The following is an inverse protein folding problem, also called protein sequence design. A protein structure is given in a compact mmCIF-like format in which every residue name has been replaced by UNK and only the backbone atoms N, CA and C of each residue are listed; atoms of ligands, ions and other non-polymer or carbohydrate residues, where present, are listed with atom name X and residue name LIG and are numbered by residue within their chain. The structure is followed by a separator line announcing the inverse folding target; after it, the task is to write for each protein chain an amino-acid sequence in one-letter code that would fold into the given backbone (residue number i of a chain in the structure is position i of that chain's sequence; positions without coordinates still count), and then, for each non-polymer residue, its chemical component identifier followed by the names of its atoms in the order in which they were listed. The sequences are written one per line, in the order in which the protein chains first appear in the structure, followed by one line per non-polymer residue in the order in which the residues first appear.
data_IF_254413180908
#
_entry.id   IF_254413180908
#
_cell.length_a   1.000
_cell.length_b   1.000
_cell.length_c   1.000
_cell.angle_alpha   90.00
_cell.angle_beta   90.00
_cell.angle_gamma   90.00
#
_symmetry.space_group_name_H-M   'P 1'
#
loop_
_entity.id
_entity.type
_entity.pdbx_description
1 polymer ?
#
# COMPACT_ATOMS: atom_id res chain seq x y z
N UNK A 1 -16.31 -4.00 -42.68
CA UNK A 1 -17.48 -3.17 -41.68
C UNK A 1 -17.32 -2.77 -40.65
N UNK A 2 -16.87 -1.73 -40.80
CA UNK A 2 -17.91 -0.14 -41.38
C UNK A 2 -19.19 -0.09 -39.97
N UNK A 3 -19.33 0.72 -38.94
CA UNK A 3 -19.40 1.90 -38.91
C UNK A 3 -19.41 1.90 -37.32
N UNK A 4 -19.48 3.06 -36.81
CA UNK A 4 -18.88 4.00 -35.77
C UNK A 4 -19.61 4.36 -34.45
N UNK A 5 -19.31 5.10 -33.84
CA UNK A 5 -19.60 6.54 -32.56
C UNK A 5 -18.84 7.22 -31.90
N UNK A 6 -18.29 8.16 -32.42
CA UNK A 6 -17.40 9.21 -31.98
C UNK A 6 -17.86 10.54 -32.28
N UNK A 7 -18.88 11.45 -31.88
CA UNK A 7 -19.24 12.72 -32.26
C UNK A 7 -17.96 13.57 -31.44
N UNK A 8 -17.90 14.50 -32.56
CA UNK A 8 -16.94 15.87 -31.88
C UNK A 8 -18.06 17.04 -31.30
N UNK A 9 -17.14 17.33 -30.42
CA UNK A 9 -17.84 18.71 -29.98
C UNK A 9 -16.45 19.94 -29.86
N UNK A 10 -16.31 20.99 -30.84
CA UNK A 10 -15.63 21.90 -30.91
C UNK A 10 -15.35 22.87 -30.08
N UNK A 11 -13.83 23.08 -29.45
CA UNK A 11 -13.84 24.58 -28.87
C UNK A 11 -12.95 25.52 -29.43
N UNK A 12 -13.88 26.37 -29.89
CA UNK A 12 -13.14 27.55 -30.43
C UNK A 12 -12.18 28.11 -30.24
N UNK A 13 -11.00 28.46 -31.14
CA UNK A 13 -9.57 29.04 -31.41
C UNK A 13 -9.87 30.77 -31.59
N UNK A 14 -9.00 31.19 -30.55
CA UNK A 14 -8.27 32.97 -30.74
C UNK A 14 -8.71 33.75 -29.80
N UNK A 15 -7.58 33.84 -29.38
CA UNK A 15 -6.93 35.57 -29.41
C UNK A 15 -4.79 35.67 -29.28
N UNK A 16 -4.62 35.95 -30.52
CA UNK A 16 -3.26 36.30 -30.27
C UNK A 16 -2.87 37.71 -29.16
N UNK A 17 -2.09 37.87 -28.92
CA UNK A 17 -1.30 39.05 -28.52
C UNK A 17 -0.25 38.94 -28.53
N UNK A 18 1.01 39.28 -29.41
CA UNK A 18 2.19 39.52 -29.38
C UNK A 18 2.58 40.58 -28.76
N UNK A 19 4.45 40.06 -28.27
CA UNK A 19 4.61 41.26 -28.13
C UNK A 19 4.97 42.82 -27.35
N UNK A 20 5.92 42.60 -25.99
CA UNK A 20 6.63 43.77 -25.80
C UNK A 20 7.50 43.75 -24.66
N UNK A 21 9.19 42.87 -25.24
CA UNK A 21 10.71 43.63 -24.10
C UNK A 21 10.31 45.16 -23.95
N UNK A 22 10.75 44.98 -22.05
CA UNK A 22 11.35 46.22 -21.97
C UNK A 22 11.71 46.07 -20.61
N UNK A 23 13.11 45.59 -20.35
CA UNK A 23 13.91 45.86 -18.70
C UNK A 23 13.63 46.78 -18.85
N UNK A 24 13.77 47.48 -17.44
CA UNK A 24 14.13 48.48 -16.70
C UNK A 24 13.52 49.17 -15.35
N UNK A 25 13.88 49.21 -13.74
CA UNK A 25 13.88 50.00 -13.13
C UNK A 25 12.84 49.83 -11.87
N UNK A 26 13.44 48.48 -11.39
CA UNK A 26 12.71 48.54 -10.19
C UNK A 26 13.45 49.27 -9.38
N UNK A 27 12.96 50.37 -8.03
CA UNK A 27 13.77 51.12 -7.19
C UNK A 27 13.70 50.26 -5.94
N UNK A 28 14.42 50.00 -5.81
CA UNK A 28 15.02 50.43 -4.11
C UNK A 28 13.69 50.70 -2.82
N UNK A 29 12.93 49.80 -2.47
CA UNK A 29 12.15 50.42 -1.31
C UNK A 29 11.93 49.46 -0.30
N UNK A 30 12.35 49.91 0.72
CA UNK A 30 12.63 49.58 2.04
C UNK A 30 11.77 48.39 2.29
N UNK A 31 12.70 47.76 3.28
CA UNK A 31 11.83 45.99 4.08
C UNK A 31 11.07 46.86 4.82
N UNK A 32 9.74 46.80 5.03
CA UNK A 32 8.64 47.26 6.04
C UNK A 32 7.87 45.57 6.45
N UNK A 33 8.53 45.77 7.32
CA UNK A 33 8.01 43.92 8.52
C UNK A 33 6.99 44.05 9.15
N UNK A 34 5.85 43.73 7.99
CA UNK A 34 4.23 43.21 8.05
C UNK A 34 3.51 43.59 6.80
N UNK A 35 3.36 42.66 5.73
CA UNK A 35 2.82 42.60 5.07
C UNK A 35 2.44 40.79 4.92
N UNK A 36 1.29 40.52 5.42
CA UNK A 36 0.51 39.28 5.26
C UNK A 36 0.47 38.84 4.05
N UNK A 37 1.72 38.25 3.61
CA UNK A 37 1.51 37.46 2.20
C UNK A 37 1.23 36.73 1.62
N UNK A 38 0.09 36.14 0.57
CA UNK A 38 -0.47 34.59 0.35
C UNK A 38 0.55 34.09 -0.71
N UNK A 39 1.05 32.88 0.29
CA UNK A 39 2.07 31.87 -0.05
C UNK A 39 1.67 30.85 -0.93
N UNK A 40 1.97 30.88 -2.41
CA UNK A 40 1.31 29.29 -3.22
C UNK A 40 2.09 28.46 -2.53
N UNK A 41 1.81 27.11 -2.48
CA UNK A 41 2.87 25.55 -2.36
C UNK A 41 2.52 24.87 -3.23
N UNK A 42 3.29 24.22 -4.17
CA UNK A 42 2.68 22.79 -4.52
C UNK A 42 3.07 21.56 -3.81
N UNK A 43 1.99 20.76 -3.93
CA UNK A 43 2.11 20.16 -2.71
C UNK A 43 1.82 18.53 -3.68
N UNK A 44 2.58 17.20 -3.74
CA UNK A 44 3.02 16.12 -4.21
C UNK A 44 1.47 15.57 -3.63
N UNK A 45 0.96 14.84 -4.68
CA UNK A 45 -0.37 14.36 -4.59
C UNK A 45 0.37 12.40 -4.56
N UNK A 46 1.31 12.25 -4.85
CA UNK A 46 2.01 11.13 -4.42
C UNK A 46 3.67 11.61 -4.44
N UNK A 47 4.13 10.21 -3.33
CA UNK A 47 5.13 10.46 -2.36
C UNK A 47 6.42 10.69 -3.04
N UNK A 48 6.93 12.09 -3.32
CA UNK A 48 7.91 12.66 -3.66
C UNK A 48 8.03 12.97 -5.61
N UNK A 49 6.79 12.59 -5.79
CA UNK A 49 6.44 12.86 -7.64
C UNK A 49 6.21 14.23 -7.37
N UNK A 50 7.47 14.91 -7.96
CA UNK A 50 7.26 16.49 -8.13
C UNK A 50 6.55 17.25 -9.46
N UNK A 51 6.40 16.05 -10.32
CA UNK A 51 5.93 16.35 -11.76
C UNK A 51 4.19 16.33 -11.20
N UNK A 52 3.95 15.47 -10.13
CA UNK A 52 2.54 14.97 -9.57
C UNK A 52 1.86 15.92 -8.86
N UNK A 53 2.03 17.40 -8.60
CA UNK A 53 1.28 18.40 -7.49
C UNK A 53 -0.18 19.03 -7.40
N UNK A 54 -0.55 19.21 -6.69
CA UNK A 54 -1.49 20.01 -6.61
C UNK A 54 -1.03 21.90 -6.07
N UNK A 55 -1.52 22.27 -6.13
CA UNK A 55 -1.50 24.15 -5.95
C UNK A 55 -2.60 24.23 -5.04
N UNK A 56 -2.06 24.90 -4.14
CA UNK A 56 -2.88 25.36 -2.70
C UNK A 56 -2.19 27.01 -2.30
N UNK A 57 -2.88 27.91 -1.56
CA UNK A 57 -2.13 29.15 -1.01
C UNK A 57 -2.31 28.94 0.48
N UNK A 58 -1.94 29.31 1.34
CA UNK A 58 -2.07 29.87 2.70
C UNK A 58 -1.68 31.37 2.86
N UNK A 59 -2.06 32.05 4.26
CA UNK A 59 -1.64 33.08 4.27
C UNK A 59 -0.43 32.85 5.39
N UNK A 60 0.88 33.31 5.10
CA UNK A 60 2.37 33.58 6.00
C UNK A 60 1.86 33.44 7.64
N UNK A 61 0.61 33.72 7.89
CA UNK A 61 0.34 33.80 9.05
C UNK A 61 -0.50 32.68 9.68
N UNK A 62 -0.99 31.88 8.56
CA UNK A 62 -1.62 30.60 9.02
C UNK A 62 -0.11 29.47 9.59
N UNK A 63 -0.64 29.03 10.84
CA UNK A 63 -0.17 27.79 11.30
C UNK A 63 0.10 26.57 10.56
N UNK A 64 0.92 25.96 11.13
CA UNK A 64 1.29 24.05 10.18
C UNK A 64 0.21 23.95 10.80
N UNK A 65 -0.74 23.79 12.20
CA UNK A 65 -1.81 22.72 11.83
C UNK A 65 -3.18 23.18 11.12
N UNK A 66 -2.76 24.53 10.72
CA UNK A 66 -3.78 24.80 9.36
C UNK A 66 -3.38 24.66 7.99
N UNK A 67 -1.92 24.59 8.26
CA UNK A 67 -1.00 24.01 6.56
C UNK A 67 -1.86 22.47 6.51
N UNK A 68 -1.39 21.90 7.96
CA UNK A 68 -1.55 20.64 7.62
C UNK A 68 -3.04 20.19 7.53
N UNK A 69 -3.89 20.89 8.16
CA UNK A 69 -5.38 20.79 7.85
C UNK A 69 -5.77 20.74 6.12
N UNK A 70 -5.39 21.80 5.86
CA UNK A 70 -5.57 22.16 4.56
C UNK A 70 -4.94 21.56 3.60
N UNK A 71 -3.63 20.48 3.53
CA UNK A 71 -3.25 19.66 2.84
C UNK A 71 -4.03 18.58 2.61
N UNK A 72 -4.61 18.18 4.51
CA UNK A 72 -5.36 16.74 4.57
C UNK A 72 -6.45 17.21 3.62
N UNK A 73 -7.44 18.22 3.34
CA UNK A 73 -8.48 18.63 2.96
C UNK A 73 -8.08 18.43 1.57
N UNK A 74 -7.53 18.93 0.58
CA UNK A 74 -7.14 18.73 -0.60
C UNK A 74 -6.71 17.62 -1.27
N UNK A 75 -6.01 17.14 -0.62
CA UNK A 75 -5.67 16.00 -0.28
C UNK A 75 -6.37 14.46 0.22
N UNK A 76 -7.59 14.81 0.16
CA UNK A 76 -8.39 13.95 0.57
C UNK A 76 -7.69 12.89 1.92
N UNK A 77 -7.24 13.28 2.58
CA UNK A 77 -6.39 12.54 3.65
C UNK A 77 -7.09 12.75 4.84
N UNK A 78 -7.55 11.61 5.00
CA UNK A 78 -8.37 11.65 6.77
C UNK A 78 -7.52 11.19 7.88
N UNK A 79 -6.25 11.68 8.24
CA UNK A 79 -5.87 11.51 9.24
C UNK A 79 -5.48 12.67 10.01
N UNK A 80 -5.25 11.62 11.38
CA UNK A 80 -5.05 13.01 12.83
C UNK A 80 -3.50 13.76 12.43
N UNK A 81 -4.15 14.96 12.43
CA UNK A 81 -2.91 16.44 11.74
C UNK A 81 -1.24 15.69 12.57
N UNK A 82 -1.15 15.03 13.77
CA UNK A 82 0.16 14.55 14.50
C UNK A 82 0.80 13.17 13.98
N UNK A 83 0.18 12.80 12.86
CA UNK A 83 0.81 11.43 12.49
C UNK A 83 1.07 11.68 10.71
N UNK A 84 1.62 12.58 10.36
CA UNK A 84 2.31 13.27 9.34
C UNK A 84 2.79 14.29 9.17
N UNK A 85 4.17 14.15 9.06
CA UNK A 85 5.50 15.24 8.43
C UNK A 85 5.23 15.59 7.06
N UNK A 86 6.35 16.57 6.66
CA UNK A 86 6.27 17.67 5.74
C UNK A 86 7.59 18.02 5.22
N UNK A 87 8.02 17.13 4.36
CA UNK A 87 9.33 17.63 3.58
C UNK A 87 9.42 18.58 2.48
N UNK A 88 10.10 19.68 2.50
CA UNK A 88 10.48 21.02 1.32
C UNK A 88 11.34 20.34 0.87
N UNK A 89 11.24 20.15 -0.76
CA UNK A 89 12.51 20.19 -1.42
C UNK A 89 13.32 21.56 -2.15
N UNK A 90 14.30 21.29 -1.69
CA UNK A 90 15.29 22.06 -2.00
C UNK A 90 15.83 22.56 -2.67
N UNK A 91 15.56 23.35 -3.74
CA UNK A 91 15.85 23.33 -5.57
C UNK A 91 17.64 23.33 -5.60
N UNK A 92 17.97 24.38 -4.69
CA UNK A 92 19.30 24.28 -4.62
C UNK A 92 20.54 23.06 -4.15
N UNK A 93 19.94 22.55 -3.25
CA UNK A 93 20.91 21.34 -2.84
C UNK A 93 19.76 19.92 -3.93
N UNK A 94 19.10 20.06 -4.50
CA UNK A 94 18.25 19.03 -5.15
C UNK A 94 17.73 17.74 -3.70
N UNK A 95 17.32 18.47 -2.56
CA UNK A 95 17.01 17.30 -1.71
C UNK A 95 15.66 17.43 -0.61
N UNK A 96 15.62 16.68 -0.62
CA UNK A 96 13.93 16.74 0.73
C UNK A 96 14.55 17.08 1.67
N UNK A 97 13.98 18.09 2.66
CA UNK A 97 14.41 18.56 3.88
C UNK A 97 13.08 18.49 4.57
N UNK A 98 12.92 17.86 5.77
CA UNK A 98 12.04 17.56 6.89
C UNK A 98 11.87 19.02 7.68
N UNK A 99 10.38 19.30 7.73
CA UNK A 99 10.05 20.55 8.16
C UNK A 99 10.01 19.95 9.79
N UNK A 100 10.46 20.99 10.58
CA UNK A 100 10.21 20.71 11.90
C UNK A 100 9.10 21.42 12.37
N UNK A 101 7.89 20.46 12.63
CA UNK A 101 6.27 20.61 13.29
C UNK A 101 6.12 20.34 14.82
N UNK A 102 6.98 20.25 15.54
CA UNK A 102 6.78 19.74 16.79
C UNK A 102 5.94 21.22 17.47
N UNK A 103 6.15 21.90 16.76
CA UNK A 103 5.58 22.79 17.96
C UNK A 103 4.06 23.53 16.78
N UNK A 104 3.02 23.80 17.25
CA UNK A 104 1.75 23.37 15.87
C UNK A 104 1.20 24.66 15.94
N UNK A 105 1.29 25.60 16.62
CA UNK A 105 1.28 27.29 16.58
C UNK A 105 1.86 27.89 15.67
N UNK A 106 3.86 27.35 15.47
CA UNK A 106 4.15 27.90 14.68
C UNK A 106 3.45 28.73 13.01
N UNK A 107 4.23 30.06 12.67
CA UNK A 107 3.45 30.31 11.68
C UNK A 107 4.03 29.78 10.32
N UNK A 108 3.45 30.15 8.88
CA UNK A 108 4.69 29.28 8.16
C UNK A 108 5.47 30.75 7.68
N UNK A 109 5.33 31.80 8.27
CA UNK A 109 6.60 32.91 7.48
C UNK A 109 7.59 32.42 8.28
N UNK A 110 7.29 31.54 9.99
CA UNK A 110 8.79 31.27 10.72
C UNK A 110 9.14 30.49 10.39
N UNK A 111 8.64 29.14 9.70
CA UNK A 111 8.80 28.08 8.77
C UNK A 111 9.90 28.59 7.73
N UNK A 112 9.48 29.97 7.28
CA UNK A 112 10.95 30.43 6.12
C UNK A 112 10.95 29.77 5.00
N UNK A 113 9.50 29.38 4.97
CA UNK A 113 9.48 28.73 3.21
C UNK A 113 9.01 29.74 2.41
N UNK A 114 9.55 29.61 0.64
CA UNK A 114 9.41 30.43 -0.17
C UNK A 114 7.83 30.16 -0.89
N UNK A 115 6.87 31.07 -1.35
CA UNK A 115 6.41 30.78 -2.42
C UNK A 115 7.04 29.92 -3.32
N UNK A 116 5.86 29.05 -4.15
CA UNK A 116 6.02 28.16 -5.08
C UNK A 116 6.64 26.76 -4.84
N UNK A 117 7.19 26.35 -3.22
CA UNK A 117 8.06 25.43 -2.84
C UNK A 117 7.08 24.24 -3.20
N UNK A 118 7.78 23.22 -3.37
CA UNK A 118 7.31 21.92 -3.62
C UNK A 118 7.57 21.00 -1.83
N UNK A 119 6.21 20.70 -1.61
CA UNK A 119 6.11 20.19 -0.41
C UNK A 119 5.43 18.12 -0.54
N UNK A 120 5.81 18.03 0.06
CA UNK A 120 5.89 16.02 0.02
C UNK A 120 5.45 15.84 1.67
N UNK A 121 4.37 14.66 1.44
CA UNK A 121 3.79 14.31 2.93
C UNK A 121 4.38 13.35 2.93
N UNK A 122 5.38 12.82 4.37
CA UNK A 122 5.77 11.59 4.59
C UNK A 122 5.21 11.00 5.78
N UNK A 123 4.69 9.84 5.64
CA UNK A 123 4.16 9.17 6.79
C UNK A 123 5.05 8.44 7.42
N UNK A 124 5.95 8.89 8.68
CA UNK A 124 6.18 8.12 9.34
C UNK A 124 5.64 6.78 9.93
N UNK A 125 6.03 5.51 9.32
CA UNK A 125 5.95 4.08 9.81
C UNK A 125 6.37 4.29 11.13
N UNK A 126 7.08 4.64 12.36
CA UNK A 126 7.80 3.97 13.43
C UNK A 126 8.16 2.82 12.82
N UNK A 127 9.44 2.26 12.35
CA UNK A 127 10.30 1.48 12.22
C UNK A 127 10.23 0.86 14.16
N UNK A 128 9.60 -0.19 14.47
CA UNK A 128 10.07 -0.85 15.61
C UNK A 128 11.25 -1.12 15.39
N UNK A 129 12.64 -0.64 16.56
CA UNK A 129 13.67 -1.82 16.16
C UNK A 129 13.66 -2.93 16.43
N UNK A 130 14.00 -3.80 15.62
CA UNK A 130 14.37 -5.02 16.00
C UNK A 130 15.50 -5.21 16.39
N UNK A 131 15.04 -5.11 18.05
CA UNK A 131 16.26 -5.28 19.08
C UNK A 131 14.87 -6.01 20.27
N UNK A 132 14.50 -6.88 20.38
CA UNK A 132 14.11 -7.46 21.71
C UNK A 132 15.38 -8.34 22.35
N UNK A 133 16.24 -7.10 23.61
CA UNK A 133 16.72 -7.95 25.06
C UNK A 133 17.24 -6.42 25.31
N UNK A 134 16.47 -6.31 26.47
CA UNK A 134 16.45 -5.01 27.63
C UNK A 134 16.17 -3.45 27.18
N UNK A 135 14.76 -3.60 28.21
CA UNK A 135 14.88 -2.33 28.89
C UNK A 135 13.86 -2.40 29.88
N UNK A 136 14.48 -1.92 31.13
CA UNK A 136 13.48 -2.76 32.32
C UNK A 136 13.00 -1.63 32.83
N UNK A 137 11.70 -1.92 33.60
CA UNK A 137 10.40 -1.62 34.47
C UNK A 137 10.87 -0.26 34.53
N UNK A 138 9.17 0.10 33.80
CA UNK A 138 8.78 1.55 34.51
C UNK A 138 7.46 1.16 34.14
N UNK A 139 6.30 1.52 34.78
CA UNK A 139 4.57 1.13 34.78
C UNK A 139 4.07 2.26 33.44
N UNK A 140 4.24 2.06 32.40
CA UNK A 140 3.43 2.64 31.47
C UNK A 140 1.71 2.33 31.26
N UNK A 141 1.01 3.04 31.64
CA UNK A 141 -0.31 2.62 31.61
C UNK A 141 -0.50 2.27 30.11
N UNK A 142 -1.79 0.79 30.28
CA UNK A 142 -2.22 -0.03 29.56
C UNK A 142 -3.24 0.79 28.73
N UNK A 143 -3.09 1.88 28.05
CA UNK A 143 -3.88 2.51 27.05
C UNK A 143 -3.63 1.96 25.62
N UNK A 144 -4.25 1.25 24.84
CA UNK A 144 -4.12 1.07 23.61
C UNK A 144 -4.01 1.65 22.74
N UNK A 145 -3.12 1.86 21.95
CA UNK A 145 -2.74 2.81 20.67
C UNK A 145 -4.35 3.09 20.05
N UNK A 146 -4.45 4.44 19.00
CA UNK A 146 -5.44 4.11 17.92
C UNK A 146 -4.51 3.44 16.62
N UNK A 147 -5.63 3.03 15.79
CA UNK A 147 -4.99 2.57 14.31
C UNK A 147 -6.21 3.62 13.72
N UNK A 148 -5.78 4.07 12.12
CA UNK A 148 -6.74 4.62 11.37
C UNK A 148 -6.64 3.39 10.17
N UNK A 149 -7.77 2.47 10.19
CA UNK A 149 -7.76 1.69 9.18
C UNK A 149 -8.54 1.98 7.69
N UNK A 150 -8.08 1.59 6.33
CA UNK A 150 -8.45 1.64 5.53
C UNK A 150 -9.71 0.21 4.99
N UNK A 151 -10.78 0.54 4.65
CA UNK A 151 -12.05 -0.08 4.88
C UNK A 151 -12.37 0.46 2.74
N UNK A 152 -11.68 -1.21 2.16
CA UNK A 152 -12.33 -0.85 0.66
C UNK A 152 -14.02 -1.62 1.08
N UNK A 153 -14.50 -1.62 -0.05
CA UNK A 153 -15.99 -1.96 -0.26
C UNK A 153 -16.26 -2.82 -1.31
N UNK A 154 -15.21 -2.88 -2.53
CA UNK A 154 -14.82 -3.64 -3.37
C UNK A 154 -13.43 -4.87 -3.02
N UNK A 155 -13.84 -5.61 -3.14
CA UNK A 155 -12.51 -6.84 -2.85
C UNK A 155 -11.31 -6.43 -3.90
N UNK A 156 -10.32 -6.28 -3.62
CA UNK A 156 -9.33 -6.48 -4.67
C UNK A 156 -9.16 -4.51 -5.53
N UNK A 157 -10.14 -3.55 -5.03
CA UNK A 157 -10.28 -2.28 -5.25
C UNK A 157 -9.13 -1.28 -3.79
N UNK A 158 -8.12 -0.93 -3.91
CA UNK A 158 -7.12 -0.38 -2.88
C UNK A 158 -7.18 1.16 -3.31
N UNK A 159 -8.03 1.60 -4.32
CA UNK A 159 -7.65 2.96 -4.87
C UNK A 159 -9.17 3.87 -4.53
N UNK A 160 -9.65 2.46 -4.01
CA UNK A 160 -11.47 3.41 -3.33
C UNK A 160 -11.66 2.71 -2.04
N UNK A 161 -11.10 3.82 -0.52
CA UNK A 161 -11.80 2.84 0.54
C UNK A 161 -12.01 4.15 1.63
N UNK A 162 -12.48 3.86 2.61
CA UNK A 162 -12.74 4.84 3.30
C UNK A 162 -11.86 4.79 4.83
N UNK A 163 -11.53 5.91 5.40
CA UNK A 163 -10.47 5.75 6.64
C UNK A 163 -11.64 5.36 7.91
N UNK A 164 -11.30 5.00 8.89
CA UNK A 164 -11.97 4.90 10.46
C UNK A 164 -10.71 4.29 11.29
N UNK A 165 -11.13 5.10 12.31
CA UNK A 165 -10.23 4.80 13.97
C UNK A 165 -10.88 3.98 14.92
N UNK A 166 -10.30 2.86 15.38
CA UNK A 166 -10.34 1.98 16.34
C UNK A 166 -9.11 1.74 16.97
N UNK A 167 -9.52 1.43 18.63
CA UNK A 167 -8.11 1.35 19.28
C UNK A 167 -7.80 0.29 19.48
N UNK A 168 -6.50 -0.29 19.61
CA UNK A 168 -5.80 -2.12 19.38
C UNK A 168 -6.26 -2.81 20.06
N UNK A 169 -6.70 -2.18 21.37
CA UNK A 169 -7.31 -3.29 22.81
C UNK A 169 -8.65 -3.45 22.27
N UNK A 170 -9.54 -2.65 21.07
CA UNK A 170 -10.66 -2.75 20.86
C UNK A 170 -10.45 -4.86 19.74
N UNK A 171 -11.62 -5.58 19.95
CA UNK A 171 -11.36 -6.71 19.62
C UNK A 171 -12.19 -6.86 18.03
N UNK A 172 -11.88 -7.87 17.55
CA UNK A 172 -12.24 -8.11 16.11
C UNK A 172 -13.46 -7.88 15.89
N UNK A 173 -14.56 -8.70 17.15
CA UNK A 173 -15.82 -8.36 16.30
C UNK A 173 -16.44 -7.26 16.32
N UNK A 174 -16.21 -6.19 17.34
CA UNK A 174 -15.53 -4.81 17.18
C UNK A 174 -15.43 -3.96 16.34
N UNK A 175 -14.46 -4.42 15.53
CA UNK A 175 -13.89 -3.83 14.21
C UNK A 175 -14.74 -4.12 13.28
N UNK A 176 -15.08 -5.72 13.37
CA UNK A 176 -16.14 -5.92 12.02
C UNK A 176 -17.71 -5.29 12.08
N UNK A 177 -17.52 -4.93 13.54
CA UNK A 177 -19.27 -4.37 13.47
C UNK A 177 -19.23 -2.98 13.08
N UNK A 178 -18.44 -2.03 13.05
CA UNK A 178 -18.17 -0.83 12.93
C UNK A 178 -18.08 -0.68 11.46
N UNK A 179 -17.12 -1.56 11.03
CA UNK A 179 -17.04 -1.96 9.45
C UNK A 179 -18.13 -2.15 8.57
N UNK A 180 -19.01 -3.14 9.03
CA UNK A 180 -20.63 -3.02 8.80
C UNK A 180 -21.53 -1.83 8.91
N UNK A 181 -21.33 -0.86 9.80
CA UNK A 181 -22.40 0.33 10.15
C UNK A 181 -21.80 0.99 8.94
N UNK A 182 -20.59 1.32 8.94
CA UNK A 182 -19.95 2.27 7.63
C UNK A 182 -20.48 2.42 6.60
N UNK A 183 -21.35 1.09 6.56
CA UNK A 183 -21.47 0.81 4.86
C UNK A 183 -23.38 0.52 4.66
N UNK A 184 -24.03 0.50 5.81
CA UNK A 184 -25.50 0.43 5.91
C UNK A 184 -26.01 -0.83 5.68
N UNK A 185 -24.89 -1.98 5.35
CA UNK A 185 -24.73 -3.43 5.73
C UNK A 185 -25.04 -4.53 6.73
N UNK A 186 -26.40 -5.26 6.70
CA UNK A 186 -26.40 -6.32 7.38
C UNK A 186 -26.63 -7.18 7.02
N UNK A 187 -25.82 -8.27 7.56
CA UNK A 187 -25.95 -9.60 7.56
C UNK A 187 -24.54 -10.46 8.49
N UNK A 188 -25.41 -10.79 10.03
CA UNK A 188 -24.60 -11.49 10.40
C UNK A 188 -22.91 -12.02 10.48
N UNK A 189 -22.66 -12.44 9.55
CA UNK A 189 -21.83 -13.81 9.40
C UNK A 189 -21.19 -13.09 8.15
N UNK A 190 -20.79 -12.28 7.95
CA UNK A 190 -20.28 -11.99 6.65
C UNK A 190 -18.43 -11.93 7.10
N UNK A 191 -17.49 -12.80 6.43
CA UNK A 191 -15.70 -12.50 6.75
C UNK A 191 -15.60 -10.96 6.93
N UNK A 192 -14.55 -10.92 7.31
CA UNK A 192 -13.40 -9.65 7.26
C UNK A 192 -12.09 -9.99 6.79
N UNK A 193 -11.97 -9.11 5.96
CA UNK A 193 -9.84 -9.50 5.34
C UNK A 193 -9.54 -8.56 5.30
N UNK A 194 -8.30 -9.06 6.35
CA UNK A 194 -6.92 -7.84 6.08
C UNK A 194 -6.26 -8.08 5.06
N UNK A 195 -5.93 -6.89 4.26
CA UNK A 195 -5.10 -6.63 3.40
C UNK A 195 -3.66 -6.03 3.69
N UNK A 196 -2.43 -6.63 3.31
CA UNK A 196 -1.09 -6.39 3.31
C UNK A 196 -0.61 -5.84 2.21
N UNK A 197 0.33 -5.61 1.75
CA UNK A 197 0.95 -4.93 0.03
C UNK A 197 1.11 -6.27 -0.56
N UNK A 198 0.55 -7.43 -0.57
CA UNK A 198 0.06 -8.20 -1.89
C UNK A 198 -0.86 -8.67 -1.66
N UNK A 199 -1.37 -9.09 -0.50
CA UNK A 199 -2.46 -10.21 -0.73
C UNK A 199 -3.84 -9.89 0.56
N UNK A 200 -4.55 -10.48 0.37
CA UNK A 200 -5.46 -10.32 1.53
C UNK A 200 -5.65 -11.70 2.52
N UNK A 201 -6.05 -11.72 3.66
CA UNK A 201 -6.20 -12.83 4.61
C UNK A 201 -7.21 -12.68 4.96
N UNK A 202 -8.23 -13.85 5.03
CA UNK A 202 -9.32 -14.21 5.85
C UNK A 202 -9.23 -13.37 7.38
N UNK A 203 -9.71 -12.53 8.34
CA UNK A 203 -9.82 -12.75 9.73
C UNK A 203 -11.16 -13.40 10.14
N UNK A 204 -10.80 -14.86 10.47
CA UNK A 204 -11.89 -15.94 10.71
C UNK A 204 -12.50 -15.32 12.24
N UNK A 205 -13.61 -16.10 12.01
CA UNK A 205 -14.90 -15.63 13.59
C UNK A 205 -14.88 -16.09 14.85
N UNK A 206 -13.79 -16.82 14.45
CA UNK A 206 -13.45 -17.72 16.17
C UNK A 206 -12.24 -16.72 16.48
N UNK A 207 -11.84 -15.98 15.91
CA UNK A 207 -10.64 -14.92 16.50
C UNK A 207 -11.87 -13.61 16.93
N UNK A 208 -13.11 -13.54 16.63
CA UNK A 208 -14.21 -12.12 17.33
C UNK A 208 -13.96 -11.57 18.34
N UNK A 209 -12.83 -12.65 19.53
CA UNK A 209 -12.61 -11.99 20.91
C UNK A 209 -11.27 -11.69 21.38
N UNK A 210 -10.56 -11.72 20.27
CA UNK A 210 -9.22 -11.31 19.71
C UNK A 210 -8.56 -10.02 19.77
N UNK A 211 -8.17 -9.12 20.79
CA UNK A 211 -7.48 -7.94 20.16
C UNK A 211 -7.38 -7.90 18.96
N UNK A 212 -7.25 -6.52 18.57
CA UNK A 212 -6.31 -6.14 16.92
C UNK A 212 -4.92 -5.78 17.46
N UNK A 213 -4.44 -5.87 18.73
CA UNK A 213 -3.08 -5.98 18.94
C UNK A 213 -2.77 -7.29 19.04
N UNK A 214 -3.42 -8.28 19.48
CA UNK A 214 -2.85 -9.60 19.56
C UNK A 214 -3.21 -10.12 17.98
N UNK A 215 -3.33 -9.77 17.07
CA UNK A 215 -3.63 -10.04 15.89
C UNK A 215 -2.39 -8.77 14.95
N UNK A 216 -1.44 -8.28 15.42
CA UNK A 216 -0.23 -7.42 15.12
C UNK A 216 -1.02 -6.16 13.64
N UNK A 217 -2.32 -5.88 13.83
CA UNK A 217 -2.86 -4.53 13.31
C UNK A 217 -2.22 -3.47 13.30
N UNK A 218 -1.81 -2.96 12.15
CA UNK A 218 -1.14 -1.80 12.20
C UNK A 218 -2.07 -0.63 11.27
N UNK A 219 -1.51 1.09 11.91
CA UNK A 219 -2.47 2.12 11.23
C UNK A 219 -2.00 1.95 9.51
N UNK A 220 -3.57 2.20 9.24
CA UNK A 220 -2.99 2.06 7.20
C UNK A 220 -3.66 0.93 6.67
N UNK A 221 -3.75 -0.24 7.95
CA UNK A 221 -3.91 -1.45 7.05
C UNK A 221 -4.99 -1.78 6.54
N UNK A 222 -4.91 -2.44 5.37
CA UNK A 222 -5.84 -1.93 4.48
C UNK A 222 -7.51 -3.63 4.81
N UNK A 223 -8.28 -3.24 4.65
CA UNK A 223 -10.19 -4.34 5.60
C UNK A 223 -10.73 -4.18 4.32
N UNK A 224 -11.36 -5.63 4.19
CA UNK A 224 -12.62 -5.33 3.04
C UNK A 224 -13.82 -6.50 4.11
N UNK A 225 -15.19 -5.49 4.17
CA UNK A 225 -15.71 -6.84 4.24
C UNK A 225 -16.98 -7.20 3.57
N UNK A 226 -16.55 -6.82 2.27
CA UNK A 226 -17.46 -7.68 0.89
C UNK A 226 -16.19 -8.13 -0.01
N UNK A 227 -15.47 -9.63 0.29
CA UNK A 227 -14.46 -10.64 -0.27
C UNK A 227 -15.38 -11.64 -0.63
N UNK A 228 -15.74 -11.93 -1.63
CA UNK A 228 -16.38 -13.34 -2.49
C UNK A 228 -14.89 -13.85 -2.44
N UNK A 229 -14.51 -15.35 -1.72
CA UNK A 229 -13.45 -15.91 -2.64
C UNK A 229 -13.84 -16.29 -4.08
N UNK A 230 -14.49 -16.63 -4.30
CA UNK A 230 -15.19 -17.11 -5.60
C UNK A 230 -14.84 -15.78 -6.58
N UNK A 231 -14.69 -14.43 -6.38
CA UNK A 231 -14.33 -13.46 -7.46
C UNK A 231 -12.99 -13.08 -7.54
N UNK A 232 -12.05 -13.40 -6.70
CA UNK A 232 -10.72 -13.68 -6.79
C UNK A 232 -10.14 -14.49 -7.59
N UNK A 233 -10.57 -15.30 -7.12
CA UNK A 233 -10.29 -16.85 -8.27
C UNK A 233 -10.32 -16.61 -9.58
N UNK A 234 -11.44 -15.45 -10.02
CA UNK A 234 -11.21 -14.65 -12.00
C UNK A 234 -10.08 -13.93 -11.67
N UNK A 235 -9.80 -13.47 -10.23
CA UNK A 235 -8.46 -12.18 -10.90
C UNK A 235 -7.05 -12.03 -10.30
N UNK A 236 -6.69 -13.11 -10.02
CA UNK A 236 -5.06 -13.18 -9.15
C UNK A 236 -4.26 -13.17 -10.35
N UNK A 237 -3.29 -12.45 -10.32
CA UNK A 237 -2.29 -12.33 -10.96
C UNK A 237 -1.68 -13.74 -11.32
N UNK A 238 -1.75 -14.65 -12.95
CA UNK A 238 -1.47 -14.99 -12.90
C UNK A 238 0.42 -15.41 -12.36
N UNK A 239 0.31 -16.76 -12.06
CA UNK A 239 1.76 -16.62 -11.52
C UNK A 239 2.23 -16.42 -9.72
N UNK A 240 1.12 -15.56 -9.63
CA UNK A 240 1.62 -15.03 -8.15
C UNK A 240 0.41 -15.53 -7.24
N UNK A 241 0.97 -16.90 -6.57
CA UNK A 241 0.24 -17.98 -5.61
C UNK A 241 1.21 -18.57 -4.67
N UNK A 242 1.00 -18.84 -3.52
CA UNK A 242 1.82 -19.77 -2.40
C UNK A 242 1.99 -21.06 -2.98
N UNK A 243 2.79 -22.17 -2.48
CA UNK A 243 2.43 -23.62 -2.44
C UNK A 243 2.08 -24.05 -0.67
N UNK A 244 1.84 -24.56 -0.82
CA UNK A 244 1.10 -25.37 0.81
C UNK A 244 2.44 -25.88 1.20
N UNK A 245 2.50 -25.56 2.41
CA UNK A 245 3.89 -26.30 2.85
C UNK A 245 3.40 -27.88 3.87
N UNK A 246 3.93 -29.32 3.26
CA UNK A 246 3.37 -30.02 3.29
C UNK A 246 4.14 -30.80 4.37
N UNK A 247 4.58 -30.21 5.63
CA UNK A 247 5.85 -30.44 6.83
C UNK A 247 7.39 -30.71 6.35
N UNK A 248 7.96 -30.26 6.55
CA UNK A 248 9.48 -29.91 6.35
C UNK A 248 9.55 -29.61 4.88
N UNK A 249 8.26 -29.72 4.16
CA UNK A 249 8.78 -29.26 2.77
C UNK A 249 8.90 -27.57 1.96
N UNK A 250 9.56 -26.43 2.91
CA UNK A 250 9.80 -25.40 2.60
C UNK A 250 11.23 -25.31 1.68
N UNK A 251 11.74 -26.03 1.72
CA UNK A 251 12.97 -25.37 0.86
C UNK A 251 12.71 -26.32 -0.61
N UNK A 252 11.86 -26.91 -1.01
CA UNK A 252 11.19 -27.35 -2.54
C UNK A 252 10.08 -26.61 -2.86
N UNK A 253 9.43 -25.61 -2.08
CA UNK A 253 8.26 -24.60 -2.06
C UNK A 253 9.25 -23.38 -2.48
N UNK A 254 10.57 -22.78 -2.38
CA UNK A 254 11.61 -21.96 -2.40
C UNK A 254 11.73 -22.31 -3.48
N UNK A 255 12.17 -23.34 -4.21
CA UNK A 255 13.41 -23.48 -5.46
C UNK A 255 11.93 -23.71 -6.01
N UNK A 256 10.94 -24.00 -6.27
CA UNK A 256 9.83 -23.95 -7.25
C UNK A 256 9.28 -22.38 -7.29
N UNK A 257 9.63 -21.71 -6.49
CA UNK A 257 8.90 -20.33 -6.58
C UNK A 257 10.25 -19.30 -7.53
N UNK A 258 11.63 -19.66 -6.77
CA UNK A 258 12.21 -19.17 -8.06
C UNK A 258 12.33 -19.99 -9.21
N UNK A 259 12.20 -20.99 -9.51
CA UNK A 259 12.15 -21.63 -11.05
C UNK A 259 10.52 -20.90 -11.22
N UNK A 260 9.22 -21.05 -10.80
CA UNK A 260 8.64 -20.12 -11.56
C UNK A 260 8.61 -18.54 -11.85
N UNK A 261 9.82 -17.78 -10.94
CA UNK A 261 10.14 -16.58 -11.28
C UNK A 261 11.12 -16.19 -12.49
N UNK A 262 11.20 -17.46 -13.22
CA UNK A 262 12.51 -17.43 -14.46
C UNK A 262 11.58 -17.88 -15.57
N UNK A 263 10.90 -16.37 -16.64
CA UNK A 263 10.04 -16.85 -17.37
C UNK A 263 10.03 -17.89 -18.93
N UNK A 264 10.94 -17.87 -19.53
CA UNK A 264 11.82 -18.51 -20.07
C UNK A 264 11.83 -20.35 -19.74
N UNK A 265 12.05 -20.43 -18.46
CA UNK A 265 11.71 -21.57 -17.86
C UNK A 265 10.23 -22.38 -17.70
N UNK A 266 9.29 -21.50 -17.21
CA UNK A 266 7.87 -21.71 -17.32
C UNK A 266 7.43 -21.58 -18.59
N UNK A 267 7.58 -20.99 -20.06
CA UNK A 267 7.39 -20.72 -21.14
C UNK A 267 7.64 -21.99 -21.13
N UNK A 268 9.48 -22.71 -21.22
CA UNK A 268 9.32 -24.38 -21.50
C UNK A 268 8.76 -25.41 -21.26
N UNK A 269 8.11 -25.37 -19.97
CA UNK A 269 7.46 -26.24 -19.10
C UNK A 269 6.33 -26.53 -19.73
N UNK A 270 5.63 -25.00 -19.84
CA UNK A 270 3.93 -25.14 -20.34
C UNK A 270 4.03 -25.82 -21.91
N UNK A 271 5.02 -24.68 -22.96
CA UNK A 271 4.92 -26.10 -24.21
C UNK A 271 5.48 -27.44 -24.20
N UNK A 272 6.17 -27.73 -22.84
CA UNK A 272 6.27 -29.59 -23.41
C UNK A 272 4.89 -30.59 -23.67
N UNK A 273 5.07 -31.37 -24.21
CA UNK A 273 3.64 -32.54 -24.60
C UNK A 273 2.84 -32.93 -23.00
N UNK A 274 2.06 -33.05 -23.47
CA UNK A 274 1.13 -33.96 -22.01
C UNK A 274 1.23 -35.03 -21.91
N UNK A 275 2.00 -35.79 -23.07
CA UNK A 275 2.41 -37.34 -22.85
C UNK A 275 4.08 -37.29 -22.27
N UNK A 276 4.83 -36.20 -21.93
CA UNK A 276 6.57 -36.36 -20.86
C UNK A 276 6.08 -37.36 -20.41
N UNK A 277 7.49 -38.44 -21.22
CA UNK A 277 8.00 -39.51 -20.07
C UNK A 277 8.72 -39.07 -19.36
N UNK A 278 8.42 -38.34 -18.39
CA UNK A 278 9.41 -38.32 -16.97
C UNK A 278 7.98 -37.83 -16.10
N UNK A 279 7.91 -38.51 -15.11
CA UNK A 279 6.65 -38.43 -14.22
C UNK A 279 6.61 -37.04 -13.32
N UNK A 280 7.95 -36.78 -12.89
CA UNK A 280 8.33 -35.45 -12.07
C UNK A 280 7.92 -34.54 -12.60
N UNK A 281 8.29 -34.26 -13.73
CA UNK A 281 7.86 -33.13 -15.12
C UNK A 281 6.27 -33.22 -15.41
N UNK A 282 5.85 -34.04 -15.58
CA UNK A 282 4.66 -34.50 -16.08
C UNK A 282 4.13 -33.67 -14.40
N UNK A 283 3.95 -33.97 -13.63
CA UNK A 283 3.42 -33.58 -12.26
C UNK A 283 3.64 -32.22 -12.17
N UNK A 284 5.21 -31.66 -12.35
CA UNK A 284 5.57 -30.39 -12.26
C UNK A 284 4.82 -29.11 -13.01
N UNK A 285 4.63 -29.69 -14.38
CA UNK A 285 3.96 -28.78 -15.32
C UNK A 285 2.26 -28.47 -15.01
N UNK A 286 1.88 -29.87 -14.34
CA UNK A 286 0.78 -29.54 -14.14
C UNK A 286 0.29 -28.88 -13.02
N UNK A 287 1.23 -28.80 -11.83
CA UNK A 287 1.47 -27.61 -10.72
C UNK A 287 1.96 -26.24 -11.59
N UNK A 288 2.84 -26.12 -12.46
CA UNK A 288 3.09 -24.78 -13.01
C UNK A 288 1.53 -23.77 -13.95
N UNK A 289 1.14 -25.01 -14.42
CA UNK A 289 -0.50 -24.97 -15.00
C UNK A 289 -1.92 -24.60 -14.07
N UNK A 290 -1.87 -24.87 -12.85
CA UNK A 290 -2.16 -24.58 -11.68
C UNK A 290 -2.32 -22.73 -11.08
N UNK A 291 -0.53 -23.01 -10.88
CA UNK A 291 -0.21 -22.20 -10.48
C UNK A 291 0.01 -20.67 -11.16
N UNK A 292 -0.02 -20.66 -12.50
CA UNK A 292 -0.34 -19.58 -13.89
C UNK A 292 -1.81 -19.54 -14.09
N UNK A 293 -2.78 -20.29 -13.73
CA UNK A 293 -4.33 -20.22 -13.87
C UNK A 293 -4.95 -18.89 -13.56
N UNK A 294 -4.97 -18.14 -12.20
CA UNK A 294 -5.10 -17.29 -12.06
C UNK A 294 -6.10 -17.61 -10.91
N UNK A 295 -6.66 -18.93 -10.38
CA UNK A 295 -7.48 -19.59 -9.67
C UNK A 295 -7.08 -20.00 -8.36
N UNK A 296 -6.11 -19.85 -7.70
CA UNK A 296 -5.46 -20.14 -6.62
C UNK A 296 -4.26 -19.35 -5.40
N UNK A 297 -4.73 -18.96 -4.48
CA UNK A 297 -3.84 -18.21 -3.86
C UNK A 297 -2.87 -19.00 -3.29
N UNK A 298 -3.13 -20.41 -2.92
CA UNK A 298 -2.37 -21.17 -2.45
C UNK A 298 -2.41 -22.57 -3.51
N UNK A 299 -1.44 -23.60 -3.70
CA UNK A 299 -1.02 -24.67 -4.82
C UNK A 299 -0.63 -25.53 -3.70
N UNK A 300 -1.37 -26.96 -3.52
CA UNK A 300 -0.93 -28.09 -3.13
C UNK A 300 -0.20 -28.70 -4.10
N UNK A 301 1.26 -29.26 -3.77
CA UNK A 301 2.52 -29.63 -4.08
C UNK A 301 1.81 -31.19 -4.36
N UNK A 302 1.13 -32.00 -3.08
CA UNK A 302 1.64 -33.41 -3.06
C UNK A 302 1.61 -33.97 -3.80
N UNK A 303 0.68 -34.16 -5.24
CA UNK A 303 1.07 -35.29 -5.85
C UNK A 303 2.31 -35.29 -6.86
N UNK A 304 3.59 -33.76 -7.00
CA UNK A 304 4.59 -33.71 -7.50
C UNK A 304 5.61 -34.29 -6.60
N UNK A 305 5.18 -33.65 -5.14
CA UNK A 305 6.27 -34.78 -3.68
C UNK A 305 6.15 -36.04 -3.95
N UNK A 306 4.76 -36.73 -3.73
CA UNK A 306 5.12 -38.14 -3.72
C UNK A 306 5.48 -38.82 -4.99
N UNK A 307 5.10 -38.18 -6.43
CA UNK A 307 6.02 -38.06 -7.54
C UNK A 307 7.79 -38.35 -7.03
N UNK A 308 8.03 -36.89 -6.73
CA UNK A 308 9.42 -36.95 -6.62
C UNK A 308 10.29 -38.51 -5.27
N UNK A 309 9.06 -38.40 -4.22
CA UNK A 309 9.46 -39.45 -3.21
C UNK A 309 10.06 -40.88 -4.09
N UNK A 310 8.56 -41.29 -4.73
CA UNK A 310 8.84 -42.89 -5.43
C UNK A 310 9.16 -42.61 -7.03
N UNK A 311 10.24 -41.52 -7.14
CA UNK A 311 11.51 -42.02 -8.20
C UNK A 311 12.65 -41.55 -8.00
N UNK A 312 12.96 -40.60 -6.41
CA UNK A 312 14.28 -40.15 -6.36
C UNK A 312 13.99 -40.49 -4.70
N UNK A 313 14.86 -41.69 -4.30
CA UNK A 313 14.83 -42.42 -2.75
C UNK A 313 15.69 -41.39 -2.02
N UNK A 314 16.37 -40.69 -2.48
CA UNK A 314 17.00 -39.62 -1.28
C UNK A 314 16.17 -38.82 -0.55
N UNK A 315 15.08 -38.78 -1.51
CA UNK A 315 13.83 -37.73 -0.90
C UNK A 315 12.49 -37.86 -0.07
N UNK A 316 12.77 -39.40 -0.32
CA UNK A 316 11.84 -40.18 0.18
C UNK A 316 11.05 -39.90 1.75
N UNK A 317 12.29 -39.39 2.53
CA UNK A 317 12.11 -39.10 3.87
C UNK A 317 11.97 -38.12 4.12
N UNK A 318 10.66 -37.78 5.34
CA UNK A 318 9.98 -36.58 5.38
C UNK A 318 10.77 -35.35 6.59
N UNK A 319 12.34 -35.65 5.63
CA UNK A 319 13.54 -34.55 6.81
C UNK A 319 13.18 -33.24 6.09
N UNK A 320 13.85 -32.54 6.93
CA UNK A 320 14.23 -31.20 5.92
C UNK A 320 15.52 -31.83 5.33
N UNK A 321 15.44 -30.65 3.94
CA UNK A 321 16.80 -31.14 2.61
C UNK A 321 17.96 -29.77 2.47
N UNK A 322 18.81 -29.73 1.98
CA UNK A 322 19.39 -28.73 1.50
C UNK A 322 18.69 -28.33 0.30
N UNK A 323 18.60 -27.11 0.11
CA UNK A 323 17.68 -26.29 -1.08
C UNK A 323 18.74 -26.03 -2.52
N UNK A 324 20.06 -26.23 -2.20
CA UNK A 324 20.81 -26.53 -3.60
C UNK A 324 21.28 -27.89 -3.57
N UNK A 325 21.04 -28.81 -2.69
CA UNK A 325 21.55 -30.30 -3.27
C UNK A 325 19.98 -30.65 -4.09
N UNK A 326 18.86 -30.45 -3.99
CA UNK A 326 17.54 -30.39 -4.67
C UNK A 326 17.48 -29.69 -5.74
#
# INVERSE_FOLDING_TARGET
MYHPYFTHVNLPSNNHYSLNDQNSHRPSTAYSPSQLNVLEFKVCKTQRNRANCTYMDMWSSDTITALKAKIAYYLKINLLLKEFFFEVFDEDDYQWKTIDDSNPSVTINQLKLRSGCILNVEYRTQQIPKDRRSLNSTSVSMSGRELCLKLCTKPLDRTDYIYFTINSLSTVGKLRKQAYEKFNKLEKNRPIYRGNQYSWMLVESELDEKTLEDLDFESYTFISIDYDDKEINSKLPSGLCGLVNLGSTCFMNSIFQCLNSIPQFIVKIAELNDEVNAPIISEYKKLVKKMWSGKYTAVDPSLLLNNIKDNLPHYANYRQQDAQEF
#
